data_IF_948698856801
#
_entry.id   IF_948698856801
#
_cell.length_a   1.000
_cell.length_b   1.000
_cell.length_c   1.000
_cell.angle_alpha   90.00
_cell.angle_beta   90.00
_cell.angle_gamma   90.00
#
_symmetry.space_group_name_H-M   'P 1'
#
loop_
_entity.id
_entity.type
_entity.pdbx_description
1 polymer ?
#
# COMPACT_ATOMS: atom_id res chain seq x y z
N UNK A 1 9.81 -0.08 14.69
CA UNK A 1 10.45 0.39 13.78
C UNK A 1 11.89 1.56 13.70
N UNK A 2 12.89 0.74 13.87
CA UNK A 2 13.34 2.20 13.76
C UNK A 2 13.41 3.08 12.74
N UNK A 3 13.09 4.66 13.51
CA UNK A 3 13.35 5.62 12.42
C UNK A 3 14.34 6.16 12.40
N UNK A 4 14.66 6.20 11.16
CA UNK A 4 15.68 6.75 10.41
C UNK A 4 15.59 8.55 11.45
N UNK A 5 16.28 8.69 12.31
CA UNK A 5 16.28 9.95 12.72
C UNK A 5 16.69 11.72 11.82
N UNK A 6 17.31 10.92 10.52
CA UNK A 6 17.72 11.93 9.59
C UNK A 6 16.46 12.33 8.50
N UNK A 7 15.20 11.75 8.59
CA UNK A 7 14.28 11.81 7.54
C UNK A 7 12.98 12.93 8.22
N UNK A 8 13.52 13.74 8.39
CA UNK A 8 12.64 14.70 8.38
C UNK A 8 12.75 15.70 7.98
N UNK A 9 11.02 16.73 7.32
CA UNK A 9 11.53 18.13 7.34
C UNK A 9 12.33 18.81 7.87
N UNK A 10 12.15 19.04 8.77
CA UNK A 10 13.29 19.95 9.80
C UNK A 10 14.44 19.86 9.66
N UNK A 11 15.28 18.42 9.60
CA UNK A 11 16.70 18.57 9.10
C UNK A 11 16.79 18.61 7.89
N UNK A 12 15.98 18.52 6.64
CA UNK A 12 16.40 18.57 5.31
C UNK A 12 15.44 18.95 4.55
N UNK A 13 14.80 20.53 3.69
CA UNK A 13 13.68 20.81 2.94
C UNK A 13 14.17 21.62 2.02
N UNK A 14 15.29 21.17 1.23
CA UNK A 14 15.85 22.19 0.20
C UNK A 14 15.07 22.12 -1.02
N UNK A 15 13.98 21.81 -0.95
CA UNK A 15 12.90 21.39 -2.28
C UNK A 15 11.77 22.05 -1.40
N UNK A 16 11.40 22.42 -0.65
CA UNK A 16 10.45 23.49 -0.06
C UNK A 16 9.45 23.04 -0.08
N UNK A 17 9.11 21.77 0.40
CA UNK A 17 8.03 20.91 0.24
C UNK A 17 7.41 20.02 1.96
N UNK A 18 7.75 20.60 2.75
CA UNK A 18 6.97 20.80 3.75
C UNK A 18 5.38 21.30 3.44
N UNK A 19 5.44 21.97 3.35
CA UNK A 19 3.76 22.73 2.89
C UNK A 19 3.22 22.02 2.15
N UNK A 20 3.90 21.20 1.17
CA UNK A 20 3.05 20.35 0.12
C UNK A 20 2.13 19.11 1.49
N UNK A 21 3.05 18.55 2.45
CA UNK A 21 2.82 17.53 3.02
C UNK A 21 1.78 17.75 4.08
N UNK A 22 2.11 19.29 4.66
CA UNK A 22 1.23 19.99 5.70
C UNK A 22 -0.46 19.80 5.22
N UNK A 23 -0.22 20.05 3.58
CA UNK A 23 -1.80 19.78 3.12
C UNK A 23 -2.15 18.65 2.65
N UNK A 24 -1.36 17.80 2.53
CA UNK A 24 -1.37 16.36 2.44
C UNK A 24 -2.07 16.01 3.70
N UNK A 25 -1.66 16.27 4.54
CA UNK A 25 -2.07 15.95 6.01
C UNK A 25 -3.48 16.53 6.55
N UNK A 26 -3.60 17.85 5.77
CA UNK A 26 -4.88 18.29 5.98
C UNK A 26 -6.12 17.46 4.97
N UNK A 27 -5.64 17.06 4.04
CA UNK A 27 -6.57 16.13 3.25
C UNK A 27 -7.13 14.83 3.89
N UNK A 28 -5.90 14.03 3.82
CA UNK A 28 -6.18 12.91 5.16
C UNK A 28 -7.21 13.09 6.11
N UNK A 29 -6.95 13.97 6.90
CA UNK A 29 -7.60 13.93 8.23
C UNK A 29 -9.15 14.71 7.66
N UNK A 30 -9.36 15.25 6.60
CA UNK A 30 -10.90 15.79 6.22
C UNK A 30 -11.76 14.76 6.09
N UNK A 31 -13.06 15.05 6.32
CA UNK A 31 -14.18 14.47 5.90
C UNK A 31 -14.05 13.91 4.47
N UNK A 32 -13.24 14.35 3.47
CA UNK A 32 -13.25 14.16 1.92
C UNK A 32 -12.51 13.31 1.53
N UNK A 33 -13.80 12.05 0.93
CA UNK A 33 -13.47 10.80 0.33
C UNK A 33 -11.65 11.28 -0.69
N UNK A 34 -10.46 11.17 -0.44
CA UNK A 34 -9.58 11.39 -1.59
C UNK A 34 -8.43 10.16 -1.74
N UNK A 35 -9.08 9.00 -0.73
CA UNK A 35 -8.40 7.58 -0.96
C UNK A 35 -9.11 6.66 -2.05
N UNK A 36 -8.12 6.04 -2.73
CA UNK A 36 -6.79 5.95 -2.58
C UNK A 36 -6.36 7.51 -3.58
N UNK A 37 -5.18 8.14 -2.51
CA UNK A 37 -4.82 8.94 -2.96
C UNK A 37 -3.37 9.06 -3.65
N UNK A 38 -2.89 9.78 -4.88
CA UNK A 38 -1.83 9.31 -5.53
C UNK A 38 -0.77 10.68 -5.77
N UNK A 39 0.22 10.36 -5.13
CA UNK A 39 1.89 10.77 -5.12
C UNK A 39 2.44 10.86 -5.88
N UNK A 40 2.48 11.10 -7.22
CA UNK A 40 3.30 10.95 -8.55
C UNK A 40 3.95 11.94 -8.89
N UNK A 41 5.33 11.24 -9.18
CA UNK A 41 6.50 12.20 -9.40
C UNK A 41 7.30 10.79 -10.51
N UNK A 42 7.89 11.34 -11.31
CA UNK A 42 9.49 10.87 -12.02
C UNK A 42 10.52 10.06 -11.00
N UNK A 43 11.38 9.38 -11.20
CA UNK A 43 12.45 8.66 -11.53
C UNK A 43 13.12 9.71 -10.84
N UNK A 44 13.73 9.90 -9.29
CA UNK A 44 15.10 10.97 -8.80
C UNK A 44 14.60 12.14 -8.20
N UNK A 45 12.90 12.08 -8.25
CA UNK A 45 12.47 13.14 -7.59
C UNK A 45 12.49 13.38 -6.04
N UNK A 46 12.89 12.35 -5.03
CA UNK A 46 12.67 12.12 -4.24
C UNK A 46 11.37 11.74 -3.54
N UNK A 47 10.78 10.96 -4.16
CA UNK A 47 9.51 10.37 -3.88
C UNK A 47 9.42 9.49 -2.26
N UNK A 48 10.10 8.43 -2.11
CA UNK A 48 10.36 7.76 -1.03
C UNK A 48 10.84 8.47 -0.25
N UNK A 49 11.74 9.56 0.04
CA UNK A 49 11.91 10.50 1.05
C UNK A 49 11.16 11.87 1.50
N UNK A 50 10.23 12.16 0.10
CA UNK A 50 8.98 12.59 0.61
C UNK A 50 7.89 11.93 1.41
N UNK A 51 7.76 10.59 0.98
CA UNK A 51 6.79 10.03 2.08
C UNK A 51 7.56 9.47 3.16
N UNK A 52 8.68 9.24 3.70
CA UNK A 52 9.39 9.02 4.57
C UNK A 52 9.22 9.92 5.87
N UNK A 53 9.53 11.47 5.13
CA UNK A 53 9.43 12.60 6.14
C UNK A 53 7.59 13.01 6.02
N UNK A 54 6.51 12.96 5.33
CA UNK A 54 5.51 12.98 5.40
C UNK A 54 4.91 11.80 6.61
N UNK A 55 5.36 10.84 6.77
CA UNK A 55 5.07 9.95 7.96
C UNK A 55 5.44 10.17 8.96
N UNK A 56 6.51 10.56 9.33
CA UNK A 56 7.48 11.51 10.36
C UNK A 56 6.79 12.69 10.51
N UNK A 57 6.38 13.56 9.59
CA UNK A 57 5.83 14.92 9.99
C UNK A 57 4.13 14.32 11.06
N UNK A 58 3.28 13.59 10.15
CA UNK A 58 1.99 12.88 11.01
C UNK A 58 2.49 12.28 11.82
N UNK A 59 3.13 10.66 12.61
CA UNK A 59 3.56 10.29 13.78
C UNK A 59 3.55 11.38 14.39
N UNK A 60 3.78 12.55 14.61
CA UNK A 60 3.49 13.85 15.95
C UNK A 60 2.85 13.88 16.84
N UNK A 61 1.73 13.43 16.05
CA UNK A 61 0.34 14.02 16.65
C UNK A 61 -0.64 12.16 17.23
N UNK A 62 0.15 11.49 16.48
CA UNK A 62 -0.25 9.89 16.92
C UNK A 62 -2.38 9.75 16.57
N UNK A 63 -2.68 10.62 15.64
CA UNK A 63 -3.97 10.10 15.12
C UNK A 63 -4.77 9.12 14.69
N UNK A 64 -3.28 8.30 14.01
CA UNK A 64 -3.38 7.67 12.55
C UNK A 64 -2.09 6.25 12.67
N UNK A 65 -3.17 5.23 12.55
CA UNK A 65 -1.93 4.41 12.49
C UNK A 65 -1.29 4.26 11.12
N UNK A 66 -0.40 4.55 10.95
CA UNK A 66 0.45 4.99 9.92
C UNK A 66 1.16 3.81 9.34
N UNK A 67 1.08 3.25 8.34
CA UNK A 67 1.76 2.16 7.85
C UNK A 67 1.90 2.05 6.47
N UNK A 68 3.66 2.34 6.04
CA UNK A 68 4.47 1.81 5.16
C UNK A 68 5.00 0.57 4.67
N UNK A 69 4.33 0.74 3.24
CA UNK A 69 4.88 -0.92 2.64
C UNK A 69 5.45 -0.48 1.24
N UNK A 70 6.68 -0.94 1.42
CA UNK A 70 7.78 -0.47 -0.12
C UNK A 70 6.92 -2.30 -0.72
N UNK A 71 6.27 -1.67 -2.05
CA UNK A 71 5.28 -2.53 -2.85
C UNK A 71 6.29 -3.59 -3.64
N UNK A 72 7.44 -2.82 -4.09
CA UNK A 72 8.56 -3.33 -4.73
C UNK A 72 9.58 -4.63 -3.88
N UNK A 73 9.87 -4.72 -2.88
CA UNK A 73 9.97 -5.40 -1.97
C UNK A 73 9.15 -6.56 -1.56
N UNK A 74 7.96 -6.08 -1.30
CA UNK A 74 6.60 -7.13 -1.05
C UNK A 74 6.38 -8.05 -2.42
N UNK A 75 7.04 -7.56 -3.76
CA UNK A 75 6.36 -7.97 -4.89
C UNK A 75 6.57 -9.56 -5.35
N UNK A 76 7.58 -10.11 -4.66
CA UNK A 76 7.91 -11.61 -4.28
C UNK A 76 7.06 -12.52 -4.15
N UNK A 77 6.14 -12.14 -3.34
CA UNK A 77 5.17 -12.78 -2.49
C UNK A 77 3.98 -13.34 -3.55
N UNK A 78 3.59 -12.41 -4.89
CA UNK A 78 2.33 -12.47 -5.78
C UNK A 78 0.88 -12.41 -4.81
N UNK A 79 1.10 -12.13 -3.54
CA UNK A 79 0.02 -11.90 -3.03
C UNK A 79 -0.42 -10.61 -2.41
N UNK A 80 -0.86 -9.73 -2.81
CA UNK A 80 -1.05 -8.28 -2.45
C UNK A 80 -1.95 -8.18 -1.16
N UNK A 81 -3.18 -8.70 -0.96
CA UNK A 81 -3.86 -8.85 0.08
C UNK A 81 -3.24 -9.25 1.58
N UNK A 82 -2.31 -10.14 1.25
CA UNK A 82 -1.73 -10.87 2.60
C UNK A 82 -0.54 -9.92 3.31
N UNK A 83 -0.07 -9.40 1.82
CA UNK A 83 1.15 -8.10 2.04
C UNK A 83 0.29 -7.01 3.30
N UNK A 84 -0.56 -6.28 2.40
CA UNK A 84 -1.07 -5.22 3.68
C UNK A 84 -1.57 -5.59 4.96
N UNK A 85 -2.65 -7.21 5.04
CA UNK A 85 -2.59 -7.62 6.05
C UNK A 85 -1.56 -8.43 7.53
N UNK A 86 -0.38 -7.92 6.33
CA UNK A 86 0.74 -8.78 7.11
C UNK A 86 1.12 -7.47 7.81
N UNK A 87 1.07 -6.40 7.43
CA UNK A 87 1.41 -4.97 7.81
C UNK A 87 0.37 -3.99 8.78
N UNK A 88 -1.13 -4.43 8.72
CA UNK A 88 -1.83 -4.23 9.76
C UNK A 88 -1.75 -4.80 10.63
N UNK A 89 -1.13 -6.00 10.94
CA UNK A 89 -1.18 -6.71 12.03
C UNK A 89 -0.06 -6.25 13.15
N UNK A 90 0.84 -5.85 12.18
CA UNK A 90 2.36 -4.96 13.13
C UNK A 90 1.80 -3.56 14.28
N UNK A 91 1.02 -3.03 13.73
CA UNK A 91 0.38 -1.84 14.55
C UNK A 91 -0.57 -1.69 15.10
N UNK A 92 -1.47 -3.48 15.24
CA UNK A 92 -2.42 -3.54 16.08
C UNK A 92 -1.64 -3.95 17.58
N UNK A 93 -2.01 -3.25 18.69
CA UNK A 93 -1.94 -3.58 20.35
C UNK A 93 -1.84 -4.69 21.01
N UNK A 94 -2.78 -5.11 20.86
CA UNK A 94 -2.77 -6.18 21.26
C UNK A 94 -2.79 -8.07 20.86
N UNK A 95 -2.41 -8.66 21.05
CA UNK A 95 -2.28 -10.35 20.60
C UNK A 95 -3.76 -10.83 20.05
N UNK A 96 -4.83 -10.27 20.82
CA UNK A 96 -6.56 -10.98 20.69
C UNK A 96 -6.66 -10.22 19.65
N UNK A 97 -7.04 -8.59 19.11
CA UNK A 97 -6.92 -8.03 17.88
C UNK A 97 -6.24 -8.96 17.10
N UNK A 98 -4.71 -8.85 16.97
CA UNK A 98 -3.94 -9.73 15.75
C UNK A 98 -4.75 -11.15 15.47
N UNK A 99 -5.19 -11.46 16.46
CA UNK A 99 -6.07 -13.37 16.60
C UNK A 99 -7.46 -12.97 15.55
N UNK A 100 -8.10 -11.58 16.60
CA UNK A 100 -9.45 -11.52 15.60
C UNK A 100 -9.37 -11.41 14.41
N UNK A 101 -8.52 -10.72 13.60
CA UNK A 101 -8.05 -9.94 12.04
C UNK A 101 -7.70 -11.22 11.37
N UNK A 102 -6.79 -11.99 11.92
CA UNK A 102 -5.80 -13.00 11.25
C UNK A 102 -7.40 -14.21 11.10
N UNK A 103 -8.23 -14.37 12.43
CA UNK A 103 -9.74 -15.10 12.23
C UNK A 103 -10.63 -15.11 11.02
N UNK A 104 -10.55 -13.04 10.83
CA UNK A 104 -11.39 -12.92 9.79
C UNK A 104 -10.68 -13.12 8.32
N UNK A 105 -9.45 -13.08 8.05
CA UNK A 105 -8.48 -12.78 6.97
C UNK A 105 -8.34 -14.06 6.56
N UNK A 106 -7.90 -15.23 7.20
CA UNK A 106 -8.04 -16.55 6.86
C UNK A 106 -8.73 -16.89 5.70
N UNK A 107 -9.90 -17.28 5.89
CA UNK A 107 -10.88 -17.17 4.88
C UNK A 107 -10.91 -16.90 3.68
N UNK A 108 -10.87 -15.11 3.91
CA UNK A 108 -10.75 -14.26 2.54
C UNK A 108 -9.84 -14.66 1.53
N UNK A 109 -8.17 -14.51 2.29
CA UNK A 109 -7.19 -15.27 1.39
C UNK A 109 -7.08 -16.28 0.84
N UNK A 110 -7.97 -17.45 1.65
CA UNK A 110 -8.05 -19.13 0.55
C UNK A 110 -9.34 -18.67 -0.50
N UNK A 111 -10.15 -17.62 -0.37
CA UNK A 111 -10.47 -17.68 -1.80
C UNK A 111 -9.62 -17.09 -2.73
N UNK A 112 -9.42 -15.64 -2.55
CA UNK A 112 -8.54 -14.59 -3.53
C UNK A 112 -7.30 -15.53 -4.27
N UNK A 113 -6.76 -16.74 -3.33
CA UNK A 113 -5.50 -17.53 -4.41
C UNK A 113 -6.41 -18.34 -5.11
N UNK A 114 -5.85 -18.69 -6.72
CA UNK A 114 -6.29 -20.15 -7.40
C UNK A 114 -5.75 -21.40 -6.76
N UNK A 115 -6.21 -22.14 -6.96
CA UNK A 115 -6.68 -23.19 -6.33
C UNK A 115 -5.15 -24.51 -6.06
N UNK A 116 -4.30 -23.77 -6.54
CA UNK A 116 -2.88 -24.17 -5.87
C UNK A 116 -2.46 -24.00 -4.35
N UNK A 117 -2.69 -22.59 -4.37
CA UNK A 117 -2.15 -22.13 -3.25
C UNK A 117 -2.66 -21.92 -1.82
N UNK A 118 -4.26 -22.18 -1.60
CA UNK A 118 -5.04 -22.54 -0.55
C UNK A 118 -4.43 -22.94 1.12
N UNK A 119 -3.48 -23.80 0.78
CA UNK A 119 -3.25 -24.86 2.20
C UNK A 119 -2.21 -23.95 2.52
N UNK A 120 -1.14 -23.14 1.74
CA UNK A 120 -0.20 -23.12 2.46
C UNK A 120 0.18 -21.72 3.31
N UNK A 121 -1.02 -20.49 2.79
CA UNK A 121 -0.95 -19.61 3.22
C UNK A 121 -1.97 -19.67 4.79
N UNK A 122 -2.98 -20.31 4.88
CA UNK A 122 -3.43 -20.68 5.82
C UNK A 122 -2.43 -21.49 6.67
N UNK A 123 -1.55 -22.46 6.84
CA UNK A 123 -0.64 -22.80 7.74
C UNK A 123 -0.08 -21.77 8.12
N UNK A 124 0.65 -21.23 7.16
CA UNK A 124 1.48 -19.75 7.70
C UNK A 124 0.44 -18.97 8.75
N UNK A 125 -0.31 -18.47 8.32
CA UNK A 125 -1.44 -17.65 9.25
C UNK A 125 -1.80 -18.42 10.39
N UNK A 126 -1.78 -19.70 10.73
CA UNK A 126 -2.22 -20.59 11.84
C UNK A 126 -1.12 -20.67 12.71
N UNK A 127 0.14 -21.34 11.89
CA UNK A 127 1.50 -21.60 12.78
C UNK A 127 1.83 -20.43 13.46
N UNK A 128 1.50 -20.12 14.67
CA UNK A 128 2.53 -18.98 15.54
C UNK A 128 2.35 -17.62 15.28
N UNK A 129 1.69 -16.92 15.40
CA UNK A 129 1.83 -15.14 15.46
C UNK A 129 3.64 -14.54 15.28
N UNK A 130 4.40 -15.70 16.28
CA UNK A 130 6.06 -15.33 16.39
C UNK A 130 6.83 -15.50 15.36
N UNK A 131 6.05 -16.52 14.15
CA UNK A 131 7.10 -16.80 12.80
C UNK A 131 6.27 -15.52 11.81
N UNK A 132 5.15 -15.23 12.21
CA UNK A 132 4.93 -14.27 11.33
C UNK A 132 5.62 -12.96 10.95
N UNK A 133 6.12 -12.53 12.34
CA UNK A 133 6.55 -11.38 12.98
C UNK A 133 8.26 -11.59 12.30
N UNK A 134 9.07 -13.17 12.18
CA UNK A 134 10.75 -13.11 11.83
C UNK A 134 10.54 -13.82 10.58
N UNK A 135 10.05 -13.83 9.91
CA UNK A 135 9.65 -15.16 8.85
C UNK A 135 9.51 -14.80 7.69
N UNK A 136 9.33 -13.61 7.32
CA UNK A 136 8.99 -13.51 5.81
C UNK A 136 9.57 -13.76 4.62
N UNK A 137 10.53 -13.95 4.63
CA UNK A 137 11.66 -14.23 3.48
C UNK A 137 12.17 -15.85 3.09
N UNK A 138 12.11 -16.82 3.83
CA UNK A 138 12.40 -18.10 3.90
C UNK A 138 11.34 -19.02 3.51
N UNK A 139 10.15 -19.11 3.79
CA UNK A 139 9.85 -20.20 3.72
C UNK A 139 8.65 -20.51 2.26
N UNK A 140 8.19 -19.09 1.64
CA UNK A 140 7.06 -19.45 0.41
C UNK A 140 7.43 -20.54 -0.33
N UNK A 141 8.96 -21.03 -0.50
CA UNK A 141 8.74 -22.35 -1.68
C UNK A 141 9.01 -23.44 -2.10
N UNK A 142 8.48 -23.67 -0.90
CA UNK A 142 7.95 -25.31 -1.61
C UNK A 142 6.17 -25.35 -1.13
N UNK A 143 5.80 -26.99 -1.64
CA UNK A 143 4.54 -27.29 -1.48
C UNK A 143 3.44 -26.73 -2.95
N UNK A 144 3.52 -27.24 -3.66
CA UNK A 144 2.35 -27.33 -4.97
C UNK A 144 1.85 -28.67 -4.72
N UNK A 145 0.45 -29.07 -4.33
CA UNK A 145 -0.34 -30.14 -5.64
C UNK A 145 -1.32 -30.22 -4.48
N UNK A 146 -2.46 -30.54 -5.18
CA UNK A 146 -3.67 -31.01 -5.14
C UNK A 146 -4.74 -30.36 -4.47
N UNK A 147 -6.19 -29.98 -5.48
CA UNK A 147 -7.04 -30.91 -5.52
C UNK A 147 -7.88 -30.15 -6.57
N UNK A 148 -8.68 -30.80 -7.35
CA UNK A 148 -10.08 -30.52 -8.34
C UNK A 148 -10.93 -31.44 -8.29
N UNK A 149 -11.91 -31.13 -7.30
CA UNK A 149 -13.57 -31.52 -8.37
C UNK A 149 -14.21 -30.46 -8.07
N UNK A 150 -15.10 -30.21 -8.91
CA UNK A 150 -15.99 -28.66 -8.77
C UNK A 150 -17.21 -29.38 -9.19
N UNK A 151 -18.37 -28.88 -8.71
CA UNK A 151 -19.87 -29.17 -9.09
C UNK A 151 -20.10 -27.50 -9.21
N UNK A 152 -21.27 -27.12 -9.97
CA UNK A 152 -21.54 -26.12 -10.16
C UNK A 152 -22.23 -25.32 -8.41
N UNK A 153 -22.59 -26.49 -8.08
CA UNK A 153 -23.52 -25.92 -6.20
C UNK A 153 -22.07 -25.87 -5.62
N UNK A 154 -21.35 -26.51 -6.11
CA UNK A 154 -19.90 -26.33 -4.48
C UNK A 154 -19.71 -24.64 -4.89
N UNK A 155 -19.08 -24.56 -6.46
CA UNK A 155 -18.99 -23.40 -7.39
C UNK A 155 -19.86 -22.14 -6.41
N UNK A 156 -21.12 -22.19 -6.68
CA UNK A 156 -21.61 -20.79 -5.90
C UNK A 156 -21.50 -20.83 -4.50
N UNK A 157 -21.49 -21.87 -4.00
CA UNK A 157 -21.32 -21.92 -2.47
C UNK A 157 -20.03 -21.15 -2.09
N UNK A 158 -18.96 -21.58 -2.62
CA UNK A 158 -17.37 -21.44 -2.40
C UNK A 158 -17.60 -19.59 -2.75
N UNK A 159 -18.77 -19.44 -3.91
CA UNK A 159 -18.65 -17.46 -3.58
C UNK A 159 -19.16 -16.43 -2.96
N UNK A 160 -20.76 -17.86 -2.62
CA UNK A 160 -21.38 -16.86 -1.68
C UNK A 160 -20.38 -16.91 0.11
N UNK A 161 -19.67 -17.84 0.30
CA UNK A 161 -18.93 -18.06 1.43
C UNK A 161 -17.62 -16.81 1.37
N UNK A 162 -17.06 -16.48 -0.29
CA UNK A 162 -16.10 -15.91 -0.39
C UNK A 162 -16.37 -14.59 0.10
N UNK A 163 -17.59 -13.92 -0.33
CA UNK A 163 -18.31 -12.90 -0.09
C UNK A 163 -18.70 -12.47 0.94
N UNK A 164 -19.47 -13.42 2.30
CA UNK A 164 -19.50 -13.35 3.73
C UNK A 164 -18.30 -13.03 4.28
N UNK A 165 -16.90 -13.85 3.88
CA UNK A 165 -15.84 -13.99 4.28
C UNK A 165 -14.87 -12.71 4.23
N UNK A 166 -15.07 -11.75 2.89
CA UNK A 166 -14.73 -10.64 2.95
C UNK A 166 -15.53 -9.02 3.09
N UNK A 167 -16.89 -9.63 3.59
CA UNK A 167 -17.63 -8.30 4.22
C UNK A 167 -16.69 -9.03 5.91
N UNK A 168 -16.46 -9.63 6.35
CA UNK A 168 -16.54 -10.08 7.72
C UNK A 168 -14.69 -9.56 8.41
N UNK A 169 -14.09 -9.61 6.91
CA UNK A 169 -12.67 -9.28 7.27
C UNK A 169 -12.45 -7.48 6.92
N UNK A 170 -13.51 -7.00 5.97
CA UNK A 170 -14.04 -5.27 6.01
C UNK A 170 -14.09 -4.87 7.29
N UNK A 171 -15.54 -5.34 8.41
CA UNK A 171 -15.96 -5.27 9.18
C UNK A 171 -14.99 -5.40 10.25
N UNK A 172 -13.90 -6.24 10.67
CA UNK A 172 -12.79 -6.24 11.37
C UNK A 172 -11.98 -5.20 11.20
N UNK A 173 -11.71 -4.59 9.87
CA UNK A 173 -10.86 -3.25 9.69
C UNK A 173 -11.50 -2.26 9.91
N UNK A 174 -12.85 -2.27 9.99
CA UNK A 174 -13.74 -0.73 10.24
C UNK A 174 -13.75 -1.15 11.81
N UNK A 175 -13.91 -1.73 12.40
CA UNK A 175 -14.04 -1.63 13.85
C UNK A 175 -12.34 -1.38 14.35
N UNK A 176 -11.08 -1.55 13.64
CA UNK A 176 -10.37 -1.61 13.95
C UNK A 176 -9.85 0.23 13.97
N UNK A 177 -10.14 0.88 12.72
CA UNK A 177 -10.40 1.80 12.09
C UNK A 177 -11.14 2.87 12.91
N UNK A 178 -12.26 2.02 13.38
CA UNK A 178 -13.20 3.40 14.45
C UNK A 178 -12.40 3.68 15.66
N UNK A 179 -11.60 2.77 16.51
CA UNK A 179 -10.28 3.31 17.50
C UNK A 179 -9.36 4.41 16.87
N UNK A 180 -8.81 3.86 16.16
CA UNK A 180 -7.89 4.63 15.50
C UNK A 180 -7.81 4.40 13.75
N UNK A 181 -7.97 5.58 13.05
CA UNK A 181 -7.95 5.21 11.44
C UNK A 181 -6.84 5.03 11.15
N UNK A 182 -6.62 4.04 9.90
CA UNK A 182 -5.67 3.53 9.34
C UNK A 182 -5.21 4.20 8.00
N UNK A 183 -3.79 4.53 7.87
CA UNK A 183 -3.49 5.27 6.53
C UNK A 183 -2.35 4.08 6.39
N UNK A 184 -2.27 3.79 4.60
CA UNK A 184 -1.21 2.79 4.62
C UNK A 184 -0.77 3.08 3.27
N UNK A 185 0.56 3.80 3.63
CA UNK A 185 1.65 4.67 2.24
C UNK A 185 1.98 3.07 1.75
N UNK A 186 1.68 3.16 -0.26
CA UNK A 186 2.20 2.20 -1.03
C UNK A 186 3.13 2.18 -1.47
N UNK A 187 4.60 2.41 -1.51
CA UNK A 187 5.61 2.92 -2.70
C UNK A 187 6.37 2.09 -3.31
N UNK A 188 6.80 2.45 -4.35
CA UNK A 188 7.48 1.80 -5.59
C UNK A 188 6.45 0.61 -6.46
N UNK A 189 5.34 1.32 -6.53
CA UNK A 189 4.13 -0.08 -6.97
C UNK A 189 4.14 0.11 -8.58
N UNK A 190 5.19 0.78 -9.05
CA UNK A 190 5.50 1.21 -10.36
C UNK A 190 6.43 0.35 -10.68
N UNK A 191 7.09 -0.48 -10.24
CA UNK A 191 8.60 -1.03 -9.99
C UNK A 191 8.30 -2.53 -9.99
N UNK A 192 7.01 -2.64 -9.69
CA UNK A 192 6.04 -4.36 -9.17
C UNK A 192 6.30 -4.80 -10.35
N UNK A 193 6.47 -6.35 -10.31
CA UNK A 193 5.48 -7.23 -11.73
C UNK A 193 4.11 -6.38 -11.97
N UNK A 194 4.10 -6.29 -13.35
CA UNK A 194 3.08 -5.74 -13.87
C UNK A 194 1.97 -6.44 -13.05
N UNK A 195 1.93 -7.64 -13.19
CA UNK A 195 0.64 -8.54 -12.60
C UNK A 195 0.31 -8.48 -11.04
N UNK A 196 1.23 -7.81 -10.31
CA UNK A 196 1.34 -7.46 -8.95
C UNK A 196 0.93 -6.20 -8.71
N UNK A 197 1.03 -5.36 -9.67
CA UNK A 197 0.51 -3.66 -9.76
C UNK A 197 -0.78 -3.64 -9.65
N UNK A 198 -1.27 -4.63 -10.87
CA UNK A 198 -2.59 -4.03 -11.51
C UNK A 198 -2.98 -5.06 -10.38
N UNK A 199 -3.02 -6.22 -9.75
CA UNK A 199 -3.92 -7.23 -8.20
C UNK A 199 -4.30 -6.00 -7.30
N UNK A 200 -2.52 -5.39 -6.87
CA UNK A 200 -2.59 -4.93 -5.63
C UNK A 200 -3.64 -3.78 -5.66
N UNK A 201 -3.80 -2.37 -7.09
CA UNK A 201 -4.64 -2.18 -7.27
C UNK A 201 -6.15 -2.59 -7.04
N UNK A 202 -6.55 -3.69 -7.80
CA UNK A 202 -7.51 -4.51 -7.51
C UNK A 202 -8.01 -4.83 -5.87
N UNK A 203 -7.31 -5.13 -5.20
CA UNK A 203 -7.36 -5.67 -4.40
C UNK A 203 -7.33 -4.12 -2.93
N UNK A 204 -6.90 -2.88 -3.27
CA UNK A 204 -7.04 -1.78 -2.40
C UNK A 204 -8.41 -1.61 -2.95
N UNK A 205 -8.98 -1.76 -4.17
CA UNK A 205 -10.38 -1.34 -4.32
C UNK A 205 -11.24 -2.13 -3.51
N UNK A 206 -11.17 -3.24 -4.17
CA UNK A 206 -12.39 -4.29 -3.84
C UNK A 206 -12.20 -4.79 -2.08
N UNK A 207 -10.95 -4.85 -1.33
CA UNK A 207 -11.14 -5.44 -0.19
C UNK A 207 -11.00 -4.73 0.67
N UNK A 208 -10.50 -3.27 0.62
CA UNK A 208 -10.23 -2.33 1.25
C UNK A 208 -11.23 -0.50 1.05
N UNK A 209 -12.15 -0.94 0.20
CA UNK A 209 -13.22 0.11 0.31
C UNK A 209 -13.68 -0.07 2.34
N UNK A 210 -13.02 0.70 2.97
CA UNK A 210 -13.85 0.51 4.59
C UNK A 210 -13.54 2.07 4.56
N UNK A 211 -14.40 2.57 5.80
CA UNK A 211 -14.03 3.51 6.12
C UNK A 211 -13.33 3.76 7.50
N UNK A 212 -12.39 4.71 7.30
CA UNK A 212 -11.68 4.97 8.25
C UNK A 212 -10.13 4.03 7.82
N UNK A 213 -9.86 3.53 6.75
CA UNK A 213 -9.10 2.78 5.89
C UNK A 213 -8.59 3.76 4.70
N UNK A 214 -7.54 4.61 4.44
CA UNK A 214 -6.98 5.06 3.60
C UNK A 214 -5.60 4.73 2.98
N UNK A 215 -5.53 4.95 1.68
CA UNK A 215 -4.21 4.69 0.88
C UNK A 215 -3.96 5.88 0.34
N UNK A 216 -2.77 5.77 0.22
CA UNK A 216 -1.84 6.97 -0.19
C UNK A 216 -0.72 6.08 -1.29
N UNK A 217 -0.77 6.41 -2.38
CA UNK A 217 0.34 5.48 -3.55
C UNK A 217 1.51 6.89 -3.85
N UNK A 218 2.32 6.19 -3.41
CA UNK A 218 3.68 6.85 -4.16
C UNK A 218 4.43 6.12 -5.36
N UNK A 219 4.30 6.65 -6.13
CA UNK A 219 4.59 6.09 -7.56
C UNK A 219 4.77 6.87 -9.13
N UNK A 220 4.91 6.57 -9.98
CA UNK A 220 5.11 7.08 -11.17
C UNK A 220 4.06 6.57 -12.15
N UNK A 221 3.12 7.48 -12.29
CA UNK A 221 2.17 6.94 -12.61
C UNK A 221 1.78 6.58 -14.31
N UNK A 222 2.90 7.00 -15.01
CA UNK A 222 3.10 6.25 -16.40
C UNK A 222 3.43 5.32 -16.24
N UNK A 223 4.70 5.22 -15.43
CA UNK A 223 4.94 3.59 -15.60
C UNK A 223 4.02 2.63 -14.93
N UNK A 224 3.12 2.93 -13.82
CA UNK A 224 2.09 1.82 -13.54
C UNK A 224 0.70 2.15 -14.66
N UNK A 225 1.18 3.03 -15.58
CA UNK A 225 -0.22 2.64 -16.84
C UNK A 225 0.70 1.48 -17.56
N UNK A 226 2.14 1.53 -18.20
CA UNK A 226 2.54 0.85 -18.53
C UNK A 226 2.38 -0.60 -18.34
N UNK A 227 2.55 -0.75 -16.75
CA UNK A 227 2.35 -1.96 -16.45
C UNK A 227 0.92 -2.50 -16.31
N UNK A 228 -0.06 -1.72 -16.38
CA UNK A 228 -2.15 -1.91 -16.68
C UNK A 228 -1.82 -2.22 -18.37
N UNK A 229 -1.61 -1.55 -19.37
CA UNK A 229 -1.24 -1.68 -20.47
C UNK A 229 -0.52 -3.59 -21.15
N UNK A 230 0.37 -3.70 -20.06
CA UNK A 230 0.76 -5.12 -20.12
C UNK A 230 0.31 -6.21 -20.06
N UNK A 231 -0.58 -6.27 -18.74
CA UNK A 231 -1.80 -7.45 -18.65
C UNK A 231 -2.74 -6.98 -19.28
N UNK A 232 -3.66 -5.99 -19.48
CA UNK A 232 -4.52 -5.96 -20.66
C UNK A 232 -4.42 -5.60 -21.93
N UNK A 233 -3.66 -5.58 -22.25
CA UNK A 233 -3.18 -4.80 -23.99
C UNK A 233 -2.66 -3.48 -24.18
N UNK A 234 -2.15 -2.94 -25.08
CA UNK A 234 -1.90 -1.96 -25.39
C UNK A 234 -3.45 -1.11 -25.75
N UNK A 235 -4.37 -1.51 -26.27
CA UNK A 235 -5.76 -1.35 -26.89
C UNK A 235 -6.22 -0.90 -25.42
N UNK A 236 -5.97 -0.51 -24.50
CA UNK A 236 -6.98 -0.29 -23.46
C UNK A 236 -6.42 1.03 -22.83
N UNK A 237 -7.22 1.99 -22.22
CA UNK A 237 -7.00 2.93 -22.19
C UNK A 237 -6.48 2.60 -21.00
N UNK A 238 -5.27 2.94 -20.34
CA UNK A 238 -4.69 2.72 -18.56
C UNK A 238 -5.03 4.03 -17.69
N UNK A 239 -5.23 4.92 -18.81
CA UNK A 239 -5.67 6.40 -17.71
C UNK A 239 -6.88 6.54 -17.04
N UNK A 240 -7.65 6.07 -17.85
CA UNK A 240 -9.55 5.56 -17.58
C UNK A 240 -9.50 4.20 -16.57
N UNK A 241 -8.49 3.29 -17.02
CA UNK A 241 -8.55 2.61 -16.07
C UNK A 241 -7.94 2.95 -14.81
N UNK A 242 -6.83 3.37 -14.42
CA UNK A 242 -6.70 4.51 -13.50
C UNK A 242 -7.55 5.21 -12.60
N UNK A 243 -8.09 6.28 -13.22
CA UNK A 243 -9.29 6.60 -13.02
C UNK A 243 -11.04 6.22 -12.58
N UNK A 244 -10.86 5.25 -12.34
CA UNK A 244 -11.49 4.16 -11.58
C UNK A 244 -11.41 3.72 -10.05
N UNK A 245 -10.16 3.77 -10.26
CA UNK A 245 -9.52 3.32 -8.52
C UNK A 245 -9.03 4.79 -7.83
N UNK A 246 -8.26 5.78 -8.47
CA UNK A 246 -7.84 7.29 -7.75
C UNK A 246 -8.56 7.87 -8.05
N UNK A 247 -8.84 8.21 -6.52
CA UNK A 247 -10.41 9.64 -6.20
C UNK A 247 -9.34 10.78 -6.20
N UNK A 248 -8.14 10.67 -5.50
CA UNK A 248 -7.72 12.05 -5.73
C UNK A 248 -5.95 11.93 -6.45
N UNK A 249 -5.12 12.83 -6.87
CA UNK A 249 -3.51 12.41 -7.54
C UNK A 249 -3.20 14.33 -7.32
N UNK A 250 -1.75 14.37 -7.10
CA UNK A 250 -1.49 15.27 -7.46
C UNK A 250 0.29 15.05 -7.65
N UNK A 251 1.22 16.12 -8.60
CA UNK A 251 2.53 15.56 -9.08
C UNK A 251 3.17 16.42 -8.10
N UNK A 252 4.75 15.46 -7.70
CA UNK A 252 5.55 16.15 -6.60
C UNK A 252 6.24 17.44 -7.62
N UNK A 253 6.53 18.76 -7.36
CA UNK A 253 6.78 19.37 -8.41
C UNK A 253 9.03 19.06 -8.35
N UNK A 254 8.96 19.04 -9.77
CA UNK A 254 10.26 19.06 -10.34
C UNK A 254 10.92 19.85 -10.21
N UNK A 255 10.69 20.79 -9.59
CA UNK A 255 11.27 22.55 -9.63
C UNK A 255 11.35 23.00 -8.33
N UNK A 256 12.07 23.76 -8.06
CA UNK A 256 12.16 24.54 -6.57
C UNK A 256 12.53 26.04 -6.64
N UNK A 257 12.37 26.90 -6.21
CA UNK A 257 12.49 28.06 -6.00
C UNK A 257 12.81 28.50 -5.07
N UNK A 258 14.29 28.47 -5.02
CA UNK A 258 15.27 29.09 -3.98
C UNK A 258 15.44 30.45 -4.04
N UNK A 259 14.66 31.97 -4.93
CA UNK A 259 14.84 33.02 -4.48
C UNK A 259 13.35 33.50 -4.87
N UNK A 260 12.26 32.44 -5.25
CA UNK A 260 11.18 33.45 -5.99
C UNK A 260 10.88 33.66 -6.96
N UNK A 261 12.11 33.67 -7.76
CA UNK A 261 12.16 34.60 -9.19
C UNK A 261 12.62 33.83 -10.34
N UNK A 262 13.94 32.28 -9.72
CA UNK A 262 14.40 32.09 -10.24
C UNK A 262 13.85 30.01 -10.00
N UNK A 263 13.35 29.53 -10.72
CA UNK A 263 12.98 28.31 -11.29
C UNK A 263 13.74 27.61 -11.47
N UNK A 264 14.41 26.77 -10.73
CA UNK A 264 15.50 25.59 -11.07
C UNK A 264 15.25 24.15 -10.69
N UNK A 265 16.11 23.23 -11.12
CA UNK A 265 15.21 21.56 -11.41
C UNK A 265 15.75 21.01 -9.96
N UNK A 266 15.17 20.57 -9.52
CA UNK A 266 15.36 20.12 -8.03
C UNK A 266 17.13 18.81 -7.90
N UNK A 267 16.67 18.34 -9.07
CA UNK A 267 17.59 17.39 -9.39
C UNK A 267 19.74 18.32 -9.31
N UNK A 268 19.27 19.84 -10.17
CA UNK A 268 20.30 20.54 -9.99
C UNK A 268 20.66 21.25 -8.68
N UNK A 269 19.58 21.26 -8.15
CA UNK A 269 19.79 21.94 -6.78
C UNK A 269 20.41 20.73 -5.70
N UNK A 270 19.97 19.84 -5.70
CA UNK A 270 20.81 18.54 -5.07
C UNK A 270 21.93 18.70 -5.60
N UNK A 271 22.36 18.34 -6.64
CA UNK A 271 23.43 18.48 -6.87
C UNK A 271 24.64 19.31 -6.97
N UNK A 272 24.23 20.38 -6.62
CA UNK A 272 25.22 21.98 -5.86
C UNK A 272 25.07 21.79 -4.65
N UNK A 273 24.21 21.15 -3.70
CA UNK A 273 24.22 20.71 -2.66
C UNK A 273 24.99 19.69 -1.78
N UNK A 274 24.91 18.50 -3.08
CA UNK A 274 26.11 17.48 -2.95
C UNK A 274 28.01 18.22 -3.11
N UNK A 275 28.12 18.98 -4.18
CA UNK A 275 29.50 19.43 -4.25
C UNK A 275 29.86 20.90 -3.15
N UNK A 276 28.71 21.49 -3.06
CA UNK A 276 29.36 22.71 -1.99
C UNK A 276 29.65 22.34 -0.43
N UNK A 277 29.25 20.78 0.01
CA UNK A 277 30.00 20.02 1.27
C UNK A 277 31.56 19.68 0.75
#
# INVERSE_FOLDING_TARGET
MTQDTQLTFEARDEFNRKSIAEKVITLLRSDITVSPLVIDGSWGLGKTEFCQKLLSLMSTEETHHLIYIDAFKADHADEPLLTVLAKVLEVLPSQEEQQGLIQKAIPALRYGLKTGGKALVAHILRQDTDSIINGFDEEVKQVADKAIDASVESLLKDHVEAESSLQALQQALKSIAEQKPIVLFIDELDRCRPNFSVLMLETIKHTFDVEGVQFVLITNTNQLKASINHCYGPTIDAQRYLDKFIRFSFTLPHTTNENRHDVTMASVTHYKNLVAK
#
